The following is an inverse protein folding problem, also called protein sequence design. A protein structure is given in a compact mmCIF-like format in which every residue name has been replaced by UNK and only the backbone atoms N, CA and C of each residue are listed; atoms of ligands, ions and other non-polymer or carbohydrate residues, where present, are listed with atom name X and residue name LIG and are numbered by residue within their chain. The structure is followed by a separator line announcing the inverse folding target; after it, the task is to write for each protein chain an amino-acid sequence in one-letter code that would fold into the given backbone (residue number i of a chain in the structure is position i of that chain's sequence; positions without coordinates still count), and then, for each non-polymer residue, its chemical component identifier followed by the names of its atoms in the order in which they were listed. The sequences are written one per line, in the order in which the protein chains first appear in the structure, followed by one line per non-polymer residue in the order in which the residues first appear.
data_IF_702925904457
#
_entry.id   IF_702925904457
#
_cell.length_a   1.000
_cell.length_b   1.000
_cell.length_c   1.000
_cell.angle_alpha   90.00
_cell.angle_beta   90.00
_cell.angle_gamma   90.00
#
_symmetry.space_group_name_H-M   'P 1'
#
loop_
_entity.id
_entity.type
_entity.pdbx_description
1 polymer ?
#
# COMPACT_ATOMS: atom_id res chain seq x y z
N UNK A 1 -27.93 -41.38 98.41
CA UNK A 1 -26.98 -42.22 96.94
C UNK A 1 -27.37 -41.28 95.68
N UNK A 2 -26.39 -40.57 94.96
CA UNK A 2 -26.72 -39.50 94.20
C UNK A 2 -27.26 -40.20 93.20
N UNK A 3 -27.97 -39.09 92.78
CA UNK A 3 -28.65 -39.79 91.14
C UNK A 3 -28.27 -39.09 89.95
N UNK A 4 -27.67 -39.93 88.96
CA UNK A 4 -27.18 -39.56 87.86
C UNK A 4 -28.04 -38.33 87.21
N UNK A 5 -27.59 -36.88 86.32
CA UNK A 5 -28.29 -36.24 85.63
C UNK A 5 -27.99 -37.63 83.97
N UNK A 6 -29.00 -37.29 83.76
CA UNK A 6 -29.97 -37.62 82.43
C UNK A 6 -29.00 -36.49 81.07
N UNK A 7 -28.31 -37.15 80.23
CA UNK A 7 -27.28 -36.40 79.16
C UNK A 7 -28.08 -35.57 77.77
N UNK A 8 -27.87 -34.24 77.98
CA UNK A 8 -28.39 -33.59 76.31
C UNK A 8 -28.14 -33.80 75.58
N UNK A 9 -28.90 -34.12 75.00
CA UNK A 9 -29.39 -34.69 73.42
C UNK A 9 -28.28 -33.78 72.69
N UNK A 10 -27.79 -34.60 71.58
CA UNK A 10 -26.88 -34.17 70.16
C UNK A 10 -27.65 -32.98 69.63
N UNK A 11 -26.54 -31.80 69.06
CA UNK A 11 -26.80 -30.63 68.49
C UNK A 11 -27.58 -30.86 67.36
N UNK A 12 -28.43 -30.13 66.28
CA UNK A 12 -29.25 -30.45 65.37
C UNK A 12 -27.97 -30.37 64.04
N UNK A 13 -28.25 -31.62 63.52
CA UNK A 13 -27.04 -31.84 62.21
C UNK A 13 -27.54 -30.97 61.09
N UNK A 14 -26.59 -29.70 60.57
CA UNK A 14 -27.06 -28.73 59.72
C UNK A 14 -27.57 -29.05 58.62
N UNK A 15 -28.28 -29.02 57.56
CA UNK A 15 -29.18 -29.45 56.71
C UNK A 15 -27.80 -29.13 55.64
N UNK A 16 -27.40 -29.74 55.29
CA UNK A 16 -26.08 -29.77 54.31
C UNK A 16 -26.44 -29.21 52.84
N UNK A 17 -26.45 -28.12 52.25
CA UNK A 17 -26.84 -26.90 51.41
C UNK A 17 -27.01 -27.71 49.91
N UNK A 18 -27.89 -29.00 49.77
CA UNK A 18 -27.51 -29.71 48.20
C UNK A 18 -27.78 -28.72 47.19
N UNK A 19 -28.76 -27.79 47.45
CA UNK A 19 -29.50 -26.50 46.49
C UNK A 19 -27.95 -25.34 46.15
N UNK A 20 -26.98 -25.07 47.06
CA UNK A 20 -25.89 -24.18 46.70
C UNK A 20 -25.28 -24.76 46.12
N UNK A 21 -24.69 -26.06 46.33
CA UNK A 21 -23.95 -26.92 44.89
C UNK A 21 -24.33 -27.22 43.73
N UNK A 22 -25.39 -27.66 43.61
CA UNK A 22 -26.23 -27.06 42.48
C UNK A 22 -26.36 -25.87 41.92
N UNK A 23 -26.66 -24.67 42.30
CA UNK A 23 -26.32 -23.69 41.53
C UNK A 23 -25.09 -23.13 41.33
N UNK A 24 -23.80 -23.69 41.68
CA UNK A 24 -22.86 -23.27 41.33
C UNK A 24 -22.56 -24.02 40.43
N UNK A 25 -22.61 -25.43 40.05
CA UNK A 25 -22.54 -26.50 39.07
C UNK A 25 -23.58 -25.94 37.71
N UNK A 26 -24.74 -24.89 38.03
CA UNK A 26 -25.21 -24.19 36.92
C UNK A 26 -24.74 -23.41 36.27
N UNK A 27 -23.97 -22.37 37.08
CA UNK A 27 -23.45 -20.71 36.68
C UNK A 27 -21.91 -21.74 35.92
N UNK A 28 -21.77 -22.25 36.58
CA UNK A 28 -20.16 -22.93 35.80
C UNK A 28 -20.24 -23.52 34.59
N UNK A 29 -21.51 -24.39 34.07
CA UNK A 29 -22.19 -24.68 33.10
C UNK A 29 -22.49 -23.71 32.22
N UNK A 30 -23.40 -22.73 32.58
CA UNK A 30 -23.34 -21.40 31.92
C UNK A 30 -22.25 -20.86 31.67
N UNK A 31 -21.29 -20.58 31.71
CA UNK A 31 -19.94 -19.60 31.99
C UNK A 31 -18.93 -20.56 30.84
N UNK A 32 -19.04 -21.91 30.91
CA UNK A 32 -18.33 -22.73 30.08
C UNK A 32 -19.48 -22.74 28.50
N UNK A 33 -20.96 -22.32 28.62
CA UNK A 33 -21.57 -21.88 27.26
C UNK A 33 -21.29 -21.21 26.88
N UNK A 34 -21.25 -19.79 27.52
CA UNK A 34 -20.85 -18.69 26.97
C UNK A 34 -19.55 -18.33 26.68
N UNK A 35 -18.51 -19.06 27.12
CA UNK A 35 -17.14 -19.35 26.85
C UNK A 35 -16.95 -19.62 25.84
N UNK A 36 -17.93 -20.77 24.94
CA UNK A 36 -17.77 -21.44 23.69
C UNK A 36 -18.35 -20.62 22.69
N UNK A 37 -19.52 -19.71 22.91
CA UNK A 37 -20.15 -18.82 22.12
C UNK A 37 -19.04 -17.91 21.56
N UNK A 38 -18.48 -17.55 22.52
CA UNK A 38 -17.28 -16.38 22.48
C UNK A 38 -16.44 -16.82 21.35
N UNK A 39 -16.12 -18.00 21.68
CA UNK A 39 -14.86 -18.86 21.01
C UNK A 39 -15.52 -18.97 19.74
N UNK A 40 -16.79 -19.19 19.68
CA UNK A 40 -17.03 -20.01 18.01
C UNK A 40 -17.45 -18.18 17.32
N UNK A 41 -18.11 -17.62 17.61
CA UNK A 41 -17.90 -16.06 17.27
C UNK A 41 -16.29 -15.04 16.73
N UNK A 42 -15.46 -15.54 17.85
CA UNK A 42 -14.22 -14.67 17.35
C UNK A 42 -13.42 -15.76 16.57
N UNK A 43 -13.60 -16.67 16.51
CA UNK A 43 -12.86 -17.84 15.21
C UNK A 43 -14.08 -17.46 13.84
N UNK A 44 -15.12 -16.94 13.92
CA UNK A 44 -15.73 -16.82 12.46
C UNK A 44 -15.33 -15.43 12.49
N UNK A 45 -15.11 -14.43 13.27
CA UNK A 45 -14.68 -13.28 12.76
C UNK A 45 -13.31 -12.90 12.68
N UNK A 46 -12.46 -13.95 12.82
CA UNK A 46 -11.19 -13.78 12.65
C UNK A 46 -10.81 -14.83 11.46
N UNK A 47 -11.76 -15.61 11.12
CA UNK A 47 -11.81 -16.42 9.29
C UNK A 47 -12.28 -15.11 8.82
N UNK A 48 -13.21 -14.36 8.88
CA UNK A 48 -13.94 -13.34 7.88
C UNK A 48 -12.94 -12.13 7.88
N UNK A 49 -11.84 -11.71 9.23
CA UNK A 49 -11.21 -10.62 8.87
C UNK A 49 -9.76 -11.01 8.32
N UNK A 50 -9.06 -12.10 8.15
CA UNK A 50 -8.18 -12.96 7.37
C UNK A 50 -8.26 -13.41 6.53
N UNK A 51 -9.35 -13.90 5.70
CA UNK A 51 -9.44 -14.29 4.95
C UNK A 51 -10.52 -13.69 3.94
N UNK A 52 -10.58 -12.60 3.45
CA UNK A 52 -11.14 -12.14 2.62
C UNK A 52 -11.23 -12.93 1.67
N UNK A 53 -12.64 -13.63 0.98
CA UNK A 53 -12.78 -13.87 -0.57
C UNK A 53 -12.16 -15.91 -0.53
N UNK A 54 -12.22 -16.18 1.02
CA UNK A 54 -11.95 -17.79 0.86
C UNK A 54 -12.71 -19.02 0.36
N UNK A 55 -14.19 -18.07 0.14
CA UNK A 55 -14.65 -19.39 -1.39
C UNK A 55 -14.32 -19.14 -2.74
N UNK A 56 -13.14 -18.51 -2.94
CA UNK A 56 -12.41 -18.35 -4.10
C UNK A 56 -11.71 -19.04 -4.12
N UNK A 57 -10.44 -19.62 -3.14
CA UNK A 57 -9.32 -20.39 -2.43
C UNK A 57 -9.86 -21.95 -3.09
N UNK A 58 -8.85 -22.55 -3.55
CA UNK A 58 -9.05 -24.16 -3.55
C UNK A 58 -8.40 -24.43 -2.82
N UNK A 59 -8.55 -25.72 -1.83
CA UNK A 59 -8.03 -26.78 -0.97
C UNK A 59 -6.83 -27.56 -1.33
N UNK A 60 -6.60 -27.44 -2.60
CA UNK A 60 -5.25 -28.86 -3.31
C UNK A 60 -4.44 -27.62 -3.69
N UNK A 61 -3.56 -28.34 -3.78
CA UNK A 61 -2.00 -28.21 -4.25
C UNK A 61 -1.73 -28.39 -5.56
N UNK A 62 -1.16 -27.46 -6.32
CA UNK A 62 -1.21 -27.65 -7.91
C UNK A 62 -0.97 -28.98 -8.23
N UNK A 63 0.02 -29.68 -7.66
CA UNK A 63 0.50 -30.47 -7.79
C UNK A 63 -0.79 -31.96 -7.77
N UNK A 64 -1.83 -31.67 -6.96
CA UNK A 64 -3.15 -33.03 -6.90
C UNK A 64 -4.19 -32.49 -7.68
N UNK A 65 -4.08 -31.60 -8.25
CA UNK A 65 -5.17 -31.20 -8.62
C UNK A 65 -4.86 -31.31 -10.51
N UNK A 66 -5.76 -32.74 -10.62
CA UNK A 66 -5.89 -33.68 -11.67
C UNK A 66 -6.48 -32.96 -12.74
N UNK A 67 -7.08 -31.66 -12.56
CA UNK A 67 -7.76 -30.86 -14.21
C UNK A 67 -7.15 -29.89 -13.99
N UNK A 68 -6.19 -29.52 -14.30
CA UNK A 68 -5.53 -27.65 -14.36
C UNK A 68 -6.68 -27.10 -14.93
N UNK A 69 -7.50 -27.20 -16.18
CA UNK A 69 -8.47 -26.41 -16.70
C UNK A 69 -9.51 -25.95 -15.46
N UNK A 70 -9.38 -26.57 -14.80
CA UNK A 70 -10.39 -26.27 -13.34
C UNK A 70 -10.17 -25.10 -12.58
N UNK A 71 -8.66 -24.80 -12.29
CA UNK A 71 -7.99 -24.05 -11.07
C UNK A 71 -7.92 -22.82 -11.87
N UNK A 72 -7.78 -21.61 -11.43
CA UNK A 72 -6.58 -20.47 -11.67
C UNK A 72 -5.43 -20.44 -10.98
N UNK A 73 -4.22 -20.03 -11.52
CA UNK A 73 -2.89 -20.16 -10.73
C UNK A 73 -2.16 -18.52 -10.96
N UNK A 74 -1.22 -18.05 -10.01
CA UNK A 74 -0.75 -17.02 -9.94
C UNK A 74 0.81 -17.35 -11.27
N UNK A 75 0.86 -16.76 -12.05
CA UNK A 75 0.95 -16.27 -13.34
C UNK A 75 2.90 -16.63 -12.95
N UNK A 76 3.07 -15.94 -11.82
CA UNK A 76 5.50 -16.34 -11.46
C UNK A 76 4.71 -16.93 -10.41
N UNK A 77 5.35 -18.33 -9.99
CA UNK A 77 5.80 -18.96 -8.66
C UNK A 77 6.83 -19.01 -8.08
N UNK A 78 6.87 -19.96 -7.48
CA UNK A 78 8.43 -20.04 -6.54
C UNK A 78 9.84 -20.78 -7.06
N UNK A 79 9.27 -20.82 -8.87
CA UNK A 79 10.23 -21.55 -9.52
C UNK A 79 10.29 -20.55 -10.87
N UNK A 80 9.51 -20.06 -11.22
CA UNK A 80 9.53 -18.65 -12.37
C UNK A 80 10.56 -17.71 -12.22
N UNK A 81 11.65 -17.53 -12.83
CA UNK A 81 12.20 -16.61 -13.23
C UNK A 81 11.27 -14.95 -13.51
N UNK A 82 12.00 -13.96 -13.21
CA UNK A 82 11.43 -12.70 -14.07
C UNK A 82 12.01 -11.53 -13.79
N UNK A 83 11.66 -10.95 -15.02
CA UNK A 83 12.36 -9.57 -15.15
C UNK A 83 11.88 -8.50 -14.43
N UNK A 84 11.85 -6.97 -14.36
CA UNK A 84 11.07 -6.05 -13.51
C UNK A 84 11.48 -5.13 -14.86
N UNK A 85 10.29 -4.36 -16.06
CA UNK A 85 10.56 -3.08 -16.74
C UNK A 85 10.44 -2.53 -16.16
N UNK A 86 10.99 -1.18 -16.47
CA UNK A 86 11.08 0.55 -15.50
C UNK A 86 10.98 1.28 -16.60
N UNK A 87 9.77 2.22 -17.11
CA UNK A 87 10.11 3.59 -17.81
C UNK A 87 9.44 4.79 -17.27
N UNK A 88 9.76 5.66 -17.40
CA UNK A 88 10.28 7.26 -16.84
C UNK A 88 9.19 7.75 -18.16
N UNK A 89 8.38 8.91 -17.42
CA UNK A 89 7.47 9.45 -18.53
C UNK A 89 7.67 10.71 -18.01
N UNK A 90 7.47 11.60 -18.71
CA UNK A 90 7.03 13.36 -18.38
C UNK A 90 5.77 13.86 -19.22
N UNK A 91 5.07 14.73 -18.73
CA UNK A 91 3.99 15.17 -19.15
C UNK A 91 4.75 16.33 -20.35
N UNK A 92 4.45 16.32 -21.75
CA UNK A 92 5.08 17.33 -22.08
C UNK A 92 4.40 18.59 -21.69
N UNK A 93 4.79 19.58 -22.47
CA UNK A 93 5.09 20.82 -22.40
C UNK A 93 3.85 21.47 -23.49
N UNK A 94 2.51 22.13 -23.08
CA UNK A 94 1.55 22.96 -23.93
C UNK A 94 2.51 24.23 -24.34
N UNK A 95 2.86 23.86 -25.61
CA UNK A 95 3.19 25.04 -26.71
C UNK A 95 2.52 26.32 -26.11
N UNK A 96 2.40 27.63 -25.40
CA UNK A 96 2.13 28.65 -25.41
C UNK A 96 0.55 29.11 -26.59
N UNK A 97 0.86 28.57 -27.37
CA UNK A 97 0.76 29.12 -28.85
C UNK A 97 -0.24 28.17 -29.72
N UNK A 98 -0.47 26.77 -29.05
CA UNK A 98 -1.74 26.00 -29.98
C UNK A 98 -2.81 26.09 -29.20
N UNK A 99 -4.18 26.98 -29.43
CA UNK A 99 -5.31 26.70 -29.60
C UNK A 99 -5.78 25.14 -30.29
N UNK A 100 -5.73 23.81 -29.10
CA UNK A 100 -6.43 23.04 -29.21
C UNK A 100 -5.96 22.04 -27.98
N UNK A 101 -7.03 21.41 -27.75
CA UNK A 101 -6.95 20.37 -26.78
C UNK A 101 -6.31 18.94 -27.49
N UNK A 102 -5.32 19.08 -27.57
CA UNK A 102 -4.29 18.28 -28.22
C UNK A 102 -4.13 17.23 -26.98
N UNK A 103 -4.25 16.15 -26.99
CA UNK A 103 -4.77 14.83 -25.80
C UNK A 103 -2.87 14.93 -25.83
N UNK A 104 -2.86 15.27 -24.17
CA UNK A 104 -1.12 15.62 -24.02
C UNK A 104 -0.58 14.44 -23.85
N UNK A 105 0.00 13.83 -24.61
CA UNK A 105 0.07 12.43 -24.98
C UNK A 105 1.81 12.45 -23.86
N UNK A 106 1.96 11.48 -22.93
CA UNK A 106 2.99 11.41 -22.70
C UNK A 106 4.27 11.30 -22.92
N UNK A 107 5.52 11.86 -22.36
CA UNK A 107 6.80 11.53 -23.24
C UNK A 107 7.99 10.68 -22.79
N UNK A 108 7.98 9.45 -22.85
CA UNK A 108 8.93 8.44 -22.51
C UNK A 108 10.40 8.54 -22.50
N UNK A 109 10.45 9.07 -21.32
CA UNK A 109 12.43 9.38 -20.88
C UNK A 109 13.30 8.37 -20.85
N UNK A 110 12.57 7.38 -20.59
CA UNK A 110 13.27 5.99 -20.65
C UNK A 110 12.53 4.77 -20.58
N UNK A 111 12.97 2.97 -21.47
CA UNK A 111 11.88 2.34 -20.88
C UNK A 111 12.78 1.27 -21.26
N UNK A 112 13.36 0.21 -20.64
CA UNK A 112 14.27 -0.47 -20.30
C UNK A 112 14.01 -1.85 -19.21
N UNK A 113 14.22 -2.93 -19.60
CA UNK A 113 14.52 -3.99 -18.39
C UNK A 113 15.54 -3.53 -17.52
N UNK A 114 15.25 -3.54 -16.16
CA UNK A 114 16.43 -2.97 -15.15
C UNK A 114 16.56 -4.06 -14.17
N UNK A 115 15.67 -4.66 -13.97
CA UNK A 115 16.34 -6.16 -13.13
C UNK A 115 15.99 -7.33 -14.12
N UNK A 116 16.89 -8.48 -14.08
CA UNK A 116 16.69 -9.50 -14.89
C UNK A 116 17.00 -10.51 -14.01
N UNK A 117 16.40 -11.45 -14.56
CA UNK A 117 16.23 -13.35 -13.71
C UNK A 117 16.23 -13.37 -11.92
N UNK A 118 15.33 -12.00 -11.56
CA UNK A 118 14.86 -12.28 -10.41
C UNK A 118 14.21 -13.91 -10.13
N UNK A 119 14.15 -13.71 -9.12
CA UNK A 119 13.17 -14.95 -8.16
C UNK A 119 12.51 -14.41 -6.69
N UNK A 120 11.62 -15.04 -6.79
CA UNK A 120 10.70 -14.15 -5.21
C UNK A 120 11.56 -14.73 -4.18
N UNK A 121 12.69 -15.26 -4.08
CA UNK A 121 13.34 -15.24 -2.87
C UNK A 121 14.57 -14.24 -2.80
N UNK A 122 14.77 -13.15 -3.67
CA UNK A 122 15.57 -12.04 -4.15
C UNK A 122 15.22 -11.05 -3.07
N UNK A 123 15.85 -10.97 -2.09
CA UNK A 123 15.76 -9.42 -1.61
C UNK A 123 16.73 -8.50 -1.80
N UNK A 124 16.48 -7.16 -1.48
CA UNK A 124 17.34 -6.16 -1.71
C UNK A 124 18.41 -6.06 -2.58
N UNK A 125 17.61 -6.28 -3.75
CA UNK A 125 18.17 -5.79 -5.17
C UNK A 125 18.39 -4.26 -5.40
N UNK A 126 19.14 -3.29 -5.99
CA UNK A 126 19.67 -2.39 -5.93
C UNK A 126 19.50 -2.37 -7.83
N UNK A 127 19.23 -1.12 -8.08
CA UNK A 127 19.40 -0.51 -9.80
C UNK A 127 19.30 0.65 -9.43
N UNK A 128 20.26 1.52 -10.37
CA UNK A 128 19.92 2.77 -11.09
C UNK A 128 20.11 2.92 -11.86
N UNK A 129 18.57 4.08 -12.71
CA UNK A 129 18.37 3.98 -13.85
C UNK A 129 18.85 5.46 -13.95
N UNK A 130 20.20 5.72 -15.16
CA UNK A 130 20.18 6.79 -15.70
C UNK A 130 19.45 7.57 -16.77
N UNK A 131 18.57 8.86 -17.27
CA UNK A 131 17.49 9.16 -17.81
C UNK A 131 17.79 10.88 -17.80
N UNK A 132 17.54 11.64 -18.97
CA UNK A 132 17.94 12.96 -19.35
C UNK A 132 16.34 13.28 -18.92
N UNK A 133 17.01 14.67 -17.60
CA UNK A 133 15.38 15.20 -17.94
C UNK A 133 15.35 16.40 -18.43
N UNK A 134 14.12 16.27 -19.10
CA UNK A 134 14.06 18.00 -19.34
C UNK A 134 13.43 18.89 -18.42
N UNK A 135 14.84 19.90 -17.55
CA UNK A 135 14.67 20.72 -16.70
C UNK A 135 13.94 22.09 -17.20
N UNK A 136 13.35 21.94 -18.86
CA UNK A 136 12.56 23.73 -19.00
C UNK A 136 11.19 23.47 -18.17
N UNK A 137 10.57 22.04 -18.65
CA UNK A 137 8.98 21.49 -17.87
C UNK A 137 9.59 21.76 -16.41
N UNK A 138 10.27 21.80 -15.85
CA UNK A 138 10.27 21.79 -14.03
C UNK A 138 10.23 23.20 -13.59
N UNK A 139 10.66 24.25 -14.50
CA UNK A 139 11.10 25.80 -14.21
C UNK A 139 9.82 26.37 -13.97
N UNK A 140 8.56 25.84 -14.39
CA UNK A 140 7.19 26.18 -14.83
C UNK A 140 6.02 26.39 -13.06
N UNK A 141 5.58 27.47 -12.51
CA UNK A 141 5.30 27.74 -11.54
C UNK A 141 4.18 26.58 -10.66
N UNK A 142 3.93 25.94 -12.09
CA UNK A 142 2.62 24.72 -11.54
C UNK A 142 2.98 23.75 -12.02
N UNK A 143 4.42 22.93 -11.27
CA UNK A 143 4.56 21.69 -11.40
C UNK A 143 3.70 20.72 -10.65
N UNK A 144 3.70 19.51 -11.05
CA UNK A 144 2.44 18.47 -9.98
C UNK A 144 3.15 17.03 -10.15
N UNK A 145 2.39 16.43 -8.82
CA UNK A 145 3.03 15.32 -8.94
C UNK A 145 3.01 14.44 -10.03
N UNK A 146 2.01 14.23 -10.56
CA UNK A 146 2.23 13.82 -11.88
C UNK A 146 2.61 13.81 -13.17
N UNK A 147 3.60 15.18 -13.00
CA UNK A 147 4.55 15.85 -14.13
C UNK A 147 5.47 15.00 -14.69
N UNK A 148 6.44 13.99 -13.70
CA UNK A 148 7.12 12.77 -14.08
C UNK A 148 6.76 11.75 -12.86
N UNK A 149 6.52 10.80 -13.37
CA UNK A 149 6.32 9.25 -13.23
C UNK A 149 7.25 8.11 -13.32
N UNK A 150 7.34 6.70 -12.68
CA UNK A 150 7.66 5.91 -13.04
C UNK A 150 6.85 4.96 -13.22
N UNK A 151 6.80 3.94 -13.94
CA UNK A 151 5.67 2.33 -14.08
C UNK A 151 6.80 1.07 -14.25
N UNK A 152 6.56 0.63 -13.68
CA UNK A 152 6.88 -0.76 -13.41
C UNK A 152 6.40 -2.16 -14.20
N UNK A 153 6.84 -3.06 -15.07
CA UNK A 153 5.70 -4.20 -15.58
C UNK A 153 6.79 -5.33 -14.80
N UNK A 154 6.35 -6.27 -14.05
CA UNK A 154 7.20 -7.46 -14.04
C UNK A 154 6.97 -8.34 -15.18
N UNK A 155 7.81 -8.84 -15.63
CA UNK A 155 7.62 -9.58 -16.78
C UNK A 155 8.48 -11.02 -16.41
N UNK A 156 7.03 -12.20 -16.91
CA UNK A 156 8.46 -13.37 -16.81
C UNK A 156 9.26 -13.83 -17.66
N UNK A 157 9.94 -14.55 -17.29
CA UNK A 157 10.99 -15.04 -17.50
C UNK A 157 10.86 -16.31 -18.40
N UNK A 158 10.80 -15.71 -20.33
CA UNK A 158 10.48 -17.16 -21.35
C UNK A 158 11.58 -18.65 -20.29
N UNK A 159 11.22 -19.51 -20.96
CA UNK A 159 9.48 -19.96 -21.11
C UNK A 159 8.62 -19.97 -20.19
N UNK A 160 7.59 -19.31 -20.32
CA UNK A 160 6.47 -19.02 -19.18
C UNK A 160 5.52 -19.17 -19.60
N UNK A 161 4.18 -19.37 -18.80
CA UNK A 161 2.47 -19.59 -19.53
C UNK A 161 2.19 -17.81 -20.32
N UNK A 162 3.14 -17.23 -19.70
CA UNK A 162 2.78 -15.84 -20.95
C UNK A 162 2.87 -15.99 -22.29
N UNK A 163 4.05 -16.78 -22.73
CA UNK A 163 4.30 -17.27 -23.97
C UNK A 163 3.32 -18.11 -25.14
N UNK A 164 2.67 -18.71 -24.34
CA UNK A 164 0.74 -19.40 -24.33
C UNK A 164 0.07 -18.69 -24.31
N UNK A 165 -0.38 -17.68 -24.32
CA UNK A 165 -1.11 -16.57 -23.57
C UNK A 165 -2.03 -16.35 -25.57
N UNK A 166 -3.27 -16.84 -25.51
CA UNK A 166 -4.01 -16.51 -26.47
C UNK A 166 -5.23 -15.28 -26.23
N UNK A 167 -5.73 -14.48 -25.21
CA UNK A 167 -6.06 -13.87 -24.46
C UNK A 167 -5.95 -13.35 -23.16
N UNK A 168 -6.97 -12.63 -22.20
CA UNK A 168 -6.53 -11.78 -21.07
C UNK A 168 -8.09 -11.10 -21.03
N UNK A 169 -8.52 -10.95 -19.62
CA UNK A 169 -9.52 -10.30 -19.11
C UNK A 169 -9.21 -9.39 -18.05
N UNK A 170 -9.61 -8.01 -18.21
CA UNK A 170 -9.40 -6.81 -16.96
C UNK A 170 -10.37 -6.92 -16.34
N UNK A 171 -10.36 -6.63 -15.37
CA UNK A 171 -11.64 -5.73 -14.25
C UNK A 171 -12.66 -4.38 -14.63
N UNK A 172 -11.14 -3.53 -14.89
CA UNK A 172 -11.43 -2.07 -15.71
C UNK A 172 -12.53 -2.21 -16.63
N UNK A 173 -13.02 -1.31 -16.58
CA UNK A 173 -13.89 -0.97 -18.23
C UNK A 173 -12.44 0.30 -19.06
N UNK A 174 -12.88 -0.34 -20.50
CA UNK A 174 -12.22 0.54 -21.45
C UNK A 174 -11.87 1.49 -21.35
N UNK A 175 -13.71 2.46 -21.19
CA UNK A 175 -13.66 3.81 -21.43
C UNK A 175 -12.53 4.37 -19.88
N UNK A 176 -11.87 3.53 -19.19
CA UNK A 176 -11.07 4.60 -18.15
C UNK A 176 -9.47 4.47 -19.24
N UNK A 177 -9.09 5.65 -19.73
CA UNK A 177 -7.87 5.85 -20.12
C UNK A 177 -6.68 5.96 -19.22
N UNK A 178 -5.92 4.88 -19.24
CA UNK A 178 -4.77 4.60 -18.87
C UNK A 178 -3.38 5.43 -19.52
N UNK A 179 -2.62 6.17 -18.75
CA UNK A 179 -1.31 6.52 -19.03
C UNK A 179 -0.44 5.23 -19.47
N UNK A 180 0.65 5.07 -20.47
CA UNK A 180 1.35 4.29 -20.82
C UNK A 180 2.47 3.67 -20.09
N UNK A 181 2.44 2.36 -19.67
CA UNK A 181 3.36 1.83 -18.93
C UNK A 181 4.65 1.35 -19.95
N UNK A 182 4.73 0.81 -20.81
CA UNK A 182 5.74 0.91 -21.02
C UNK A 182 6.35 1.97 -22.83
N UNK A 183 7.30 2.34 -23.51
CA UNK A 183 7.64 2.61 -24.73
C UNK A 183 7.15 1.73 -25.63
N UNK A 184 6.59 2.05 -26.71
CA UNK A 184 6.27 0.77 -27.79
C UNK A 184 7.02 1.99 -28.78
N UNK A 185 7.99 1.38 -29.51
CA UNK A 185 8.59 0.11 -29.23
C UNK A 185 9.45 0.16 -27.81
N UNK A 186 9.58 -1.38 -27.47
CA UNK A 186 10.24 -1.53 -26.06
C UNK A 186 11.56 -2.43 -26.46
N UNK A 187 12.50 -2.62 -25.49
CA UNK A 187 12.96 -0.96 -24.92
C UNK A 187 12.68 0.46 -25.85
N UNK A 188 12.81 1.44 -25.39
CA UNK A 188 12.83 3.06 -25.96
C UNK A 188 13.99 2.90 -26.83
N UNK A 189 14.27 2.74 -27.79
CA UNK A 189 15.12 3.14 -29.51
C UNK A 189 15.17 2.28 -30.01
N UNK A 190 14.49 0.92 -29.85
CA UNK A 190 14.19 -0.13 -30.35
C UNK A 190 13.46 0.01 -31.68
N UNK A 191 13.69 -1.32 -32.47
CA UNK A 191 12.68 -0.65 -34.11
C UNK A 191 11.39 -0.45 -34.19
N UNK A 192 10.94 -0.01 -35.11
CA UNK A 192 9.46 0.12 -35.26
C UNK A 192 8.43 -0.96 -35.55
N UNK A 193 9.11 -2.21 -35.82
CA UNK A 193 8.67 -2.91 -36.48
C UNK A 193 7.92 -4.22 -35.22
N UNK A 194 8.23 -4.01 -34.32
CA UNK A 194 7.91 -5.06 -33.14
C UNK A 194 6.14 -4.80 -32.84
N UNK A 195 5.12 -5.58 -33.56
CA UNK A 195 3.60 -4.96 -33.10
C UNK A 195 3.45 -5.37 -31.29
N UNK A 196 3.03 -4.69 -30.70
CA UNK A 196 2.40 -4.99 -29.04
C UNK A 196 1.77 -6.59 -29.05
N UNK A 197 2.18 -7.48 -28.57
CA UNK A 197 1.53 -8.49 -28.53
C UNK A 197 0.31 -8.79 -27.38
N UNK A 198 -0.56 -10.03 -27.50
CA UNK A 198 -1.30 -9.88 -26.52
C UNK A 198 -0.90 -10.18 -24.89
N UNK A 199 0.56 -10.85 -24.92
CA UNK A 199 0.93 -11.00 -23.73
C UNK A 199 1.47 -9.67 -23.32
N UNK A 200 1.89 -8.71 -23.90
CA UNK A 200 2.63 -7.53 -23.94
C UNK A 200 1.40 -6.89 -22.99
N UNK A 201 0.19 -6.55 -23.92
CA UNK A 201 -1.30 -5.99 -23.05
C UNK A 201 -1.48 -6.58 -21.50
N UNK A 202 -1.98 -8.10 -21.75
CA UNK A 202 -1.73 -8.38 -20.55
C UNK A 202 -0.79 -8.24 -19.07
N UNK A 203 0.69 -8.13 -19.77
CA UNK A 203 1.46 -7.98 -18.41
C UNK A 203 1.43 -6.35 -18.03
N UNK A 204 0.75 -5.42 -19.20
CA UNK A 204 1.12 -3.94 -18.61
C UNK A 204 -0.18 -3.83 -18.39
N UNK A 205 -1.46 -4.66 -18.35
CA UNK A 205 -2.35 -4.21 -17.35
C UNK A 205 -2.43 -4.79 -15.98
N UNK A 206 -1.45 -5.36 -15.50
CA UNK A 206 -0.46 -5.22 -14.34
C UNK A 206 0.39 -4.42 -13.54
N UNK A 207 0.81 -3.83 -14.60
CA UNK A 207 1.70 -2.87 -14.32
C UNK A 207 1.16 -1.73 -13.23
N UNK A 208 2.16 -1.47 -12.36
CA UNK A 208 1.69 -0.03 -11.47
C UNK A 208 2.52 0.99 -12.03
N UNK A 209 2.01 2.56 -11.47
CA UNK A 209 2.64 3.63 -11.67
C UNK A 209 2.81 4.54 -10.75
N UNK A 210 4.21 5.40 -10.35
CA UNK A 210 3.91 5.84 -9.03
C UNK A 210 4.52 7.38 -9.63
N UNK A 211 4.38 8.47 -9.00
CA UNK A 211 5.45 9.58 -8.86
C UNK A 211 6.33 9.77 -8.92
N UNK A 212 7.14 10.23 -9.29
CA UNK A 212 8.15 10.39 -8.83
C UNK A 212 8.98 12.15 -8.39
N UNK A 213 7.97 13.10 -8.32
CA UNK A 213 8.04 14.33 -7.54
C UNK A 213 7.17 13.89 -6.29
N UNK A 214 7.59 14.18 -5.28
CA UNK A 214 7.24 14.92 -3.98
C UNK A 214 7.44 16.31 -3.40
N UNK A 215 6.26 16.92 -2.96
CA UNK A 215 6.40 18.29 -2.85
C UNK A 215 6.64 18.41 -1.51
N UNK A 216 7.38 19.21 -0.76
CA UNK A 216 7.66 19.65 0.61
C UNK A 216 7.57 21.27 0.66
N UNK A 217 6.38 21.62 2.23
CA UNK A 217 6.51 22.57 2.26
C UNK A 217 7.48 22.44 3.70
N UNK A 218 8.99 23.46 2.97
CA UNK A 218 10.33 23.63 3.59
C UNK A 218 10.32 25.05 3.53
N UNK A 219 10.25 26.11 4.60
CA UNK A 219 10.06 27.28 4.57
C UNK A 219 11.49 27.66 4.74
N UNK A 220 12.39 28.03 3.27
CA UNK A 220 13.33 28.14 3.65
C UNK A 220 14.59 29.18 4.58
N UNK A 221 15.10 28.70 5.34
CA UNK A 221 16.04 29.57 6.25
C UNK A 221 16.91 30.46 5.84
N UNK A 222 16.52 29.97 4.82
CA UNK A 222 17.31 31.83 3.58
C UNK A 222 16.37 33.13 3.99
N UNK A 223 15.77 33.32 4.10
CA UNK A 223 15.48 35.00 4.80
C UNK A 223 16.09 35.67 5.87
N UNK A 224 17.56 35.68 5.24
CA UNK A 224 18.51 36.65 5.63
C UNK A 224 18.04 38.20 6.15
N UNK A 225 17.77 38.47 7.17
CA UNK A 225 18.16 39.34 8.40
C UNK A 225 18.72 40.45 7.51
N UNK A 226 18.01 41.47 6.97
CA UNK A 226 18.33 42.84 6.19
C UNK A 226 17.52 43.34 6.31
N UNK A 227 17.06 44.15 7.16
CA UNK A 227 16.38 46.14 7.87
C UNK A 227 14.80 46.04 6.51
N UNK A 228 13.79 46.52 7.45
CA UNK A 228 13.37 47.61 8.38
C UNK A 228 11.97 47.45 8.86
N UNK A 229 11.76 47.41 9.17
CA UNK A 229 10.32 48.78 9.96
C UNK A 229 9.00 48.15 9.41
N UNK A 230 8.07 47.62 9.77
CA UNK A 230 6.83 47.92 9.84
C UNK A 230 6.36 46.97 11.20
N UNK A 231 5.58 47.99 12.26
CA UNK A 231 5.00 47.35 13.07
C UNK A 231 4.10 46.48 13.64
N UNK A 232 4.54 45.83 14.87
CA UNK A 232 3.84 44.87 15.71
C UNK A 232 2.56 45.66 15.71
N UNK A 233 0.99 44.56 15.96
CA UNK A 233 0.52 44.13 16.61
C UNK A 233 -0.63 43.03 16.32
N UNK A 234 -0.82 42.23 17.22
CA UNK A 234 -0.37 41.69 18.87
C UNK A 234 -1.37 40.23 18.58
N UNK A 235 -0.92 39.34 19.31
CA UNK A 235 -1.37 38.42 20.68
C UNK A 235 -0.64 37.04 20.61
N UNK A 236 0.02 37.00 22.30
CA UNK A 236 -0.42 35.73 22.89
C UNK A 236 0.99 34.52 22.59
N UNK A 237 1.89 34.73 23.08
CA UNK A 237 2.83 33.27 23.11
C UNK A 237 2.79 32.86 24.15
N UNK A 238 3.56 31.68 23.89
CA UNK A 238 3.90 30.70 25.18
C UNK A 238 5.59 30.70 25.23
N UNK A 239 6.47 31.10 25.92
CA UNK A 239 7.75 30.95 25.94
C UNK A 239 7.90 30.24 26.91
N UNK A 240 9.02 29.30 26.57
CA UNK A 240 9.80 28.54 27.69
C UNK A 240 10.99 28.69 27.45
N UNK A 241 11.39 29.34 28.40
CA UNK A 241 13.12 29.31 28.71
C UNK A 241 14.15 28.20 28.00
N UNK A 242 15.35 28.77 27.44
CA UNK A 242 15.95 28.14 27.53
C UNK A 242 17.30 28.17 28.66
N UNK A 243 17.96 26.77 29.07
CA UNK A 243 18.84 27.15 29.67
C UNK A 243 20.11 26.36 29.44
N UNK A 244 21.11 27.49 28.95
CA UNK A 244 22.46 27.17 28.12
C UNK A 244 23.33 26.42 29.14
N UNK A 245 24.10 25.53 28.66
CA UNK A 245 25.18 24.56 28.96
C UNK A 245 26.17 24.19 27.92
N UNK A 246 27.27 24.90 27.91
CA UNK A 246 28.52 24.39 26.72
C UNK A 246 29.03 22.93 26.54
N UNK A 247 29.66 23.65 25.28
CA UNK A 247 30.55 22.48 24.16
C UNK A 247 31.51 21.21 25.59
N UNK A 248 31.41 20.45 25.23
CA UNK A 248 33.25 19.67 24.72
C UNK A 248 32.70 18.48 23.99
N UNK A 249 34.13 18.60 23.00
CA UNK A 249 34.13 17.09 22.14
C UNK A 249 34.35 15.77 22.73
N UNK A 250 34.03 14.90 21.91
CA UNK A 250 34.98 13.65 22.25
C UNK A 250 33.63 12.67 21.93
N UNK A 251 34.13 11.68 20.84
CA UNK A 251 34.64 9.80 20.92
C UNK A 251 32.75 9.06 21.24
N UNK A 252 33.08 7.94 20.02
CA UNK A 252 32.25 7.33 19.38
C UNK A 252 32.11 6.05 20.27
N UNK A 253 30.67 5.16 20.20
CA UNK A 253 29.88 4.52 20.65
C UNK A 253 29.56 3.01 21.39
N UNK A 254 28.74 3.26 22.74
CA UNK A 254 28.49 1.96 23.36
C UNK A 254 26.94 1.65 23.03
N UNK A 255 26.16 0.72 22.97
CA UNK A 255 24.81 0.11 23.35
C UNK A 255 24.83 -0.10 24.85
N UNK A 256 23.45 -0.08 25.00
CA UNK A 256 22.82 -0.92 25.89
C UNK A 256 21.16 -0.49 26.00
N UNK A 257 20.44 -1.27 26.55
CA UNK A 257 18.84 -1.63 26.69
C UNK A 257 18.04 -0.79 27.63
N UNK A 258 16.94 -0.68 26.77
CA UNK A 258 15.78 -0.64 27.99
C UNK A 258 15.89 -0.03 29.06
N UNK A 259 14.51 0.74 29.26
CA UNK A 259 13.41 1.11 30.06
C UNK A 259 12.61 1.70 30.17
N UNK A 260 11.13 1.13 30.18
CA UNK A 260 9.42 1.55 30.03
C UNK A 260 9.91 2.58 31.36
N UNK A 261 8.76 3.88 30.38
CA UNK A 261 7.58 4.13 31.26
C UNK A 261 6.63 5.21 30.56
N UNK A 262 5.32 5.39 30.47
CA UNK A 262 4.17 6.01 30.56
C UNK A 262 4.47 7.44 29.55
N UNK A 263 3.52 6.74 28.74
CA UNK A 263 2.10 7.77 28.39
C UNK A 263 2.07 9.19 27.99
N UNK A 264 2.15 9.39 27.07
CA UNK A 264 1.79 11.11 26.66
C UNK A 264 1.18 10.73 24.69
N UNK A 265 -0.24 10.76 24.62
CA UNK A 265 -0.85 10.43 24.03
C UNK A 265 -0.73 11.45 22.90
N UNK A 266 -0.14 10.77 21.42
CA UNK A 266 0.07 11.82 20.51
C UNK A 266 -0.13 11.00 19.14
N UNK A 267 -1.59 10.95 18.80
CA UNK A 267 -2.40 10.26 17.51
C UNK A 267 -1.63 11.14 16.41
N UNK A 268 -0.30 10.23 15.96
CA UNK A 268 -0.13 10.00 14.54
C UNK A 268 -1.22 9.96 13.36
N UNK A 269 -2.08 10.72 13.34
CA UNK A 269 -3.51 10.70 12.31
C UNK A 269 -3.49 11.74 11.61
N UNK A 270 -2.48 11.89 11.04
CA UNK A 270 -2.06 13.53 9.61
C UNK A 270 -2.00 12.46 8.72
N UNK A 271 -2.65 12.27 8.09
CA UNK A 271 -1.98 12.39 6.24
C UNK A 271 -0.78 13.14 6.14
N UNK A 272 -0.39 12.79 5.04
CA UNK A 272 0.80 13.88 4.70
C UNK A 272 0.05 14.68 3.66
N UNK A 273 -0.44 16.29 4.12
CA UNK A 273 -1.00 16.60 3.39
C UNK A 273 -0.71 16.90 1.87
N UNK A 274 -1.24 16.44 1.01
CA UNK A 274 -1.11 16.74 -0.43
C UNK A 274 -0.94 18.57 -0.20
N UNK A 275 -0.21 19.26 -0.40
CA UNK A 275 0.47 20.36 -0.46
C UNK A 275 -0.35 21.14 -1.90
N UNK A 276 -1.26 21.35 -2.37
CA UNK A 276 -1.83 21.87 -3.40
C UNK A 276 -1.38 23.39 -4.07
N UNK A 277 0.25 22.78 -4.27
CA UNK A 277 1.31 24.00 -5.35
C UNK A 277 0.02 24.44 -6.23
N UNK A 278 -0.77 24.00 -6.84
CA UNK A 278 -1.71 24.45 -7.95
C UNK A 278 -2.45 25.97 -7.52
N UNK A 279 -2.88 26.06 -5.78
CA UNK A 279 -4.16 26.73 -5.57
C UNK A 279 -2.81 28.34 -5.35
N UNK A 280 -1.60 28.70 -5.06
CA UNK A 280 -0.82 29.53 -5.03
C UNK A 280 0.39 29.55 -5.64
N UNK A 281 0.44 30.10 -7.32
CA UNK A 281 1.52 30.04 -7.89
C UNK A 281 3.21 31.19 -7.86
N UNK A 282 2.63 32.10 -6.16
CA UNK A 282 3.74 32.84 -5.99
C UNK A 282 4.31 31.89 -4.74
N UNK A 283 3.75 30.91 -4.59
CA UNK A 283 4.72 30.01 -3.16
C UNK A 283 6.16 29.13 -4.14
N UNK A 284 5.60 29.26 -5.16
CA UNK A 284 6.83 27.71 -6.09
C UNK A 284 8.07 28.16 -6.51
N UNK A 285 7.88 29.84 -6.32
CA UNK A 285 9.16 30.83 -6.63
C UNK A 285 9.92 30.45 -4.88
N UNK A 286 9.37 30.65 -3.93
CA UNK A 286 10.12 30.64 -2.12
C UNK A 286 9.86 29.44 -1.88
N UNK A 287 10.06 28.56 -2.36
CA UNK A 287 9.92 26.80 -2.10
C UNK A 287 10.61 26.30 -2.95
N UNK A 288 12.12 25.35 -2.28
CA UNK A 288 12.72 24.52 -3.27
C UNK A 288 12.25 23.64 -3.25
N UNK A 289 11.40 22.57 -4.06
CA UNK A 289 10.80 21.27 -4.56
C UNK A 289 12.51 20.62 -4.29
N UNK A 290 12.63 19.92 -3.55
CA UNK A 290 13.64 18.58 -3.90
C UNK A 290 12.97 17.32 -3.97
N UNK A 291 13.88 16.83 -5.29
CA UNK A 291 13.56 15.63 -5.86
C UNK A 291 14.60 14.50 -5.41
N UNK A 292 14.12 14.01 -4.23
CA UNK A 292 14.54 13.14 -3.86
C UNK A 292 13.59 11.44 -3.92
N UNK A 293 13.44 10.59 -5.00
CA UNK A 293 12.46 9.62 -4.76
C UNK A 293 13.59 8.54 -4.70
N UNK A 294 13.04 7.40 -3.47
CA UNK A 294 13.39 6.13 -3.37
C UNK A 294 12.14 5.17 -3.54
N UNK A 295 11.79 4.35 -4.36
CA UNK A 295 10.97 3.43 -4.25
C UNK A 295 11.28 2.06 -4.09
N UNK A 296 10.15 1.60 -3.03
CA UNK A 296 10.36 0.12 -2.90
C UNK A 296 9.27 -0.51 -3.67
N UNK A 297 9.55 -1.28 -4.41
CA UNK A 297 9.05 -2.53 -5.06
C UNK A 297 8.86 -3.81 -4.48
N UNK A 298 7.35 -3.99 -3.62
CA UNK A 298 7.22 -5.20 -3.25
C UNK A 298 6.65 -6.28 -4.19
N UNK A 299 6.97 -7.59 -4.53
CA UNK A 299 6.43 -8.69 -5.08
C UNK A 299 5.75 -9.58 -4.08
N UNK A 300 4.79 -9.80 -4.44
CA UNK A 300 3.85 -10.88 -3.39
C UNK A 300 3.85 -12.22 -3.63
N UNK A 301 4.66 -13.33 -2.67
CA UNK A 301 4.32 -14.74 -3.46
C UNK A 301 3.42 -14.92 -2.78
N UNK A 302 2.30 -15.52 -4.00
CA UNK A 302 1.17 -15.61 -4.03
C UNK A 302 1.46 -17.30 -4.44
N UNK A 303 1.05 -18.40 -3.91
CA UNK A 303 1.28 -19.83 -3.73
C UNK A 303 -0.42 -20.18 -3.63
N UNK A 304 -1.47 -19.91 -3.57
CA UNK A 304 -2.63 -20.73 -3.62
C UNK A 304 -3.78 -20.45 -5.15
N UNK A 305 -3.73 -21.63 -5.76
CA UNK A 305 -4.52 -21.76 -6.40
C UNK A 305 -5.82 -21.46 -6.20
N UNK A 306 -6.90 -20.90 -7.49
CA UNK A 306 -7.95 -20.24 -7.30
C UNK A 306 -8.81 -21.27 -7.74
N UNK A 307 -10.19 -21.56 -7.70
CA UNK A 307 -11.08 -22.69 -8.18
C UNK A 307 -11.63 -21.62 -9.25
N UNK A 308 -11.73 -22.17 -10.42
CA UNK A 308 -11.65 -21.32 -11.73
C UNK A 308 -13.20 -20.65 -12.05
N UNK A 309 -14.10 -21.50 -11.24
CA UNK A 309 -15.40 -21.01 -11.57
C UNK A 309 -15.92 -19.76 -10.46
N UNK A 310 -15.35 -20.00 -9.03
CA UNK A 310 -15.58 -19.01 -7.83
C UNK A 310 -14.99 -17.87 -8.36
N UNK A 311 -13.59 -17.87 -9.14
CA UNK A 311 -12.99 -17.23 -9.33
C UNK A 311 -13.52 -15.82 -10.42
N UNK A 312 -14.05 -16.75 -11.78
CA UNK A 312 -14.70 -16.18 -12.49
C UNK A 312 -15.99 -15.45 -12.48
N UNK A 313 -16.63 -16.34 -11.47
CA UNK A 313 -18.11 -15.51 -10.80
C UNK A 313 -17.45 -14.05 -10.08
N UNK A 314 -16.49 -13.44 -9.38
CA UNK A 314 -16.35 -12.60 -8.39
C UNK A 314 -15.94 -11.58 -9.37
N UNK A 315 -14.84 -12.11 -10.46
CA UNK A 315 -14.27 -11.19 -11.48
C UNK A 315 -15.30 -10.80 -12.77
N UNK A 316 -16.35 -11.33 -12.98
CA UNK A 316 -17.53 -10.92 -13.46
C UNK A 316 -18.10 -10.22 -13.02
N UNK A 317 -18.49 -10.39 -11.84
CA UNK A 317 -19.27 -9.57 -10.96
C UNK A 317 -18.12 -8.17 -10.67
N UNK A 318 -16.89 -7.90 -10.08
CA UNK A 318 -16.10 -6.76 -10.37
C UNK A 318 -16.44 -6.12 -11.44
N UNK A 319 -15.86 -6.70 -12.58
CA UNK A 319 -16.26 -5.89 -13.72
C UNK A 319 -17.66 -5.35 -14.19
N UNK A 320 -18.79 -5.82 -13.56
CA UNK A 320 -20.12 -5.06 -13.62
C UNK A 320 -20.11 -4.38 -13.01
N UNK A 321 -19.52 -4.04 -12.00
CA UNK A 321 -19.55 -2.95 -10.92
C UNK A 321 -18.61 -2.10 -11.01
N UNK A 322 -17.34 -2.59 -11.90
CA UNK A 322 -16.18 -1.47 -12.07
C UNK A 322 -16.85 -0.17 -13.02
N UNK A 323 -17.30 0.58 -12.22
CA UNK A 323 -17.90 1.92 -13.19
C UNK A 323 -16.53 2.57 -12.87
N UNK A 324 -16.23 3.15 -14.51
CA UNK A 324 -15.28 4.18 -14.63
C UNK A 324 -15.72 5.69 -14.46
N UNK A 325 -15.72 6.81 -14.62
CA UNK A 325 -16.11 7.94 -14.14
C UNK A 325 -16.76 8.50 -15.49
N UNK A 326 -18.14 8.24 -15.23
CA UNK A 326 -18.73 8.47 -16.88
C UNK A 326 -19.73 9.17 -17.03
N UNK A 327 -19.84 10.48 -17.46
CA UNK A 327 -20.53 11.85 -17.10
C UNK A 327 -20.23 12.78 -15.79
N UNK A 328 -19.32 13.38 -15.75
CA UNK A 328 -19.20 14.75 -15.39
C UNK A 328 -18.23 15.78 -16.42
N UNK A 329 -19.10 16.01 -17.36
CA UNK A 329 -18.55 16.52 -18.50
C UNK A 329 -20.10 17.48 -19.10
N UNK A 330 -21.20 17.58 -18.08
CA UNK A 330 -21.93 18.76 -18.24
C UNK A 330 -22.35 19.57 -16.59
N UNK A 331 -22.05 21.12 -17.11
CA UNK A 331 -21.69 21.51 -15.91
C UNK A 331 -19.86 21.71 -15.31
N UNK A 332 -19.53 22.52 -16.28
CA UNK A 332 -19.13 24.10 -15.60
C UNK A 332 -18.55 25.46 -16.58
#
# INVERSE_FOLDING_TARGET
MSGKPLDAGAPPRKRSSLCKFSLWVCLLFFGLFVAVVFFAIGRSFYKFATFSHSQVYQNQTLAEVKNRAAVVRPLIDEHQGFEIAVSVWSLPVPEEDGEGIADVAETPLYSDIVFRGLRLGDKHKQAVVKYKLPVAVFRRLLLKEHHLRASFVVIPESPSLVDYMSNFSIWRPETIQRPPVRSWPFPLGAADEVPQKVADRALDSFAISISLLEFHEIRSKCANDSNSNISLEDHAGKQVEGKNHDAEEGEEPEELENTESEVADNSFNGTPGVSDIAKHPEHAVKRHPFVVTRTQIRIVEETHIFNRKAYNKEHNKLKSTSVGPSHLLHEY
#
